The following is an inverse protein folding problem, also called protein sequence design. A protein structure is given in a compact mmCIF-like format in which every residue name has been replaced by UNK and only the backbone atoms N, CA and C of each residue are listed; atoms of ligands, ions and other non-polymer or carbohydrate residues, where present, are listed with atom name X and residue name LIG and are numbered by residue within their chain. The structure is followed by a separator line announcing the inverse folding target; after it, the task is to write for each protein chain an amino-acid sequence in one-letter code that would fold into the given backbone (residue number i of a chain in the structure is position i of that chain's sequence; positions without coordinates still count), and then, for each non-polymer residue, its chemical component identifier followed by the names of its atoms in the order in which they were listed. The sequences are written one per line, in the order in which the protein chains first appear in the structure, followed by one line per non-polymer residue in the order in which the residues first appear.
data_IF_760475582473
#
_entry.id   IF_760475582473
#
_cell.length_a   1.000
_cell.length_b   1.000
_cell.length_c   1.000
_cell.angle_alpha   90.00
_cell.angle_beta   90.00
_cell.angle_gamma   90.00
#
_symmetry.space_group_name_H-M   'P 1'
#
loop_
_entity.id
_entity.type
_entity.pdbx_description
1 polymer ?
#
# COMPACT_ATOMS: atom_id res chain seq x y z
N UNK A 1 -2.83 9.99 31.15
CA UNK A 1 -2.58 10.01 29.27
C UNK A 1 -2.80 8.16 30.01
N UNK A 2 -3.61 7.68 28.57
CA UNK A 2 -4.21 6.62 28.33
C UNK A 2 -2.95 5.79 27.49
N UNK A 3 -1.78 6.00 27.83
CA UNK A 3 -0.64 5.20 27.70
C UNK A 3 0.16 4.53 28.41
N UNK A 4 -0.13 3.24 28.48
CA UNK A 4 0.62 2.29 29.51
C UNK A 4 2.13 2.60 29.21
N UNK A 5 3.47 2.69 30.13
CA UNK A 5 4.75 2.92 29.34
C UNK A 5 5.62 2.30 30.70
N UNK A 6 6.81 1.75 30.35
CA UNK A 6 8.03 1.54 31.29
C UNK A 6 9.09 2.59 30.92
N UNK A 7 9.80 3.02 31.55
CA UNK A 7 11.25 3.96 31.46
C UNK A 7 12.21 2.66 31.72
N UNK A 8 12.93 2.92 30.50
CA UNK A 8 14.07 2.24 29.70
C UNK A 8 15.56 2.37 29.92
N UNK A 9 16.38 1.61 29.32
CA UNK A 9 17.52 2.31 29.12
C UNK A 9 17.67 1.99 27.58
N UNK A 10 17.99 2.41 26.55
CA UNK A 10 18.46 2.45 25.35
C UNK A 10 19.76 2.91 24.56
N UNK A 11 20.90 2.05 23.86
CA UNK A 11 22.27 2.49 23.65
C UNK A 11 22.51 3.22 24.47
N UNK A 12 22.34 3.60 26.03
CA UNK A 12 22.88 4.29 27.05
C UNK A 12 22.11 5.63 27.45
N UNK A 13 21.13 6.03 26.94
CA UNK A 13 19.67 6.51 27.36
C UNK A 13 18.90 6.51 27.65
N UNK A 14 17.88 7.21 28.79
CA UNK A 14 16.82 6.86 29.48
C UNK A 14 15.48 7.29 28.47
N UNK A 15 14.58 6.30 28.22
CA UNK A 15 13.55 6.29 27.19
C UNK A 15 12.41 5.87 27.96
N UNK A 16 11.47 5.85 26.42
CA UNK A 16 9.77 5.14 27.08
C UNK A 16 10.24 4.34 26.20
N UNK A 17 9.39 2.94 26.97
CA UNK A 17 8.75 1.92 25.85
C UNK A 17 7.28 1.96 26.37
N UNK A 18 6.36 2.31 25.39
CA UNK A 18 5.20 2.49 25.15
C UNK A 18 4.69 0.60 25.43
N UNK A 19 3.94 0.17 26.02
CA UNK A 19 3.62 -1.08 26.70
C UNK A 19 2.25 -1.70 26.45
N UNK A 20 1.53 -0.24 26.07
CA UNK A 20 0.35 -0.44 25.93
C UNK A 20 -1.05 0.76 25.54
N UNK A 21 -1.94 0.76 25.41
CA UNK A 21 -3.16 1.54 25.56
C UNK A 21 -4.54 1.46 26.53
N UNK A 22 -4.99 2.44 27.30
CA UNK A 22 -6.38 1.77 28.27
C UNK A 22 -7.31 2.72 27.06
N UNK A 23 -8.07 1.98 26.98
CA UNK A 23 -9.40 2.42 26.52
C UNK A 23 -9.38 1.82 25.02
N UNK A 24 -10.58 1.99 24.32
CA UNK A 24 -10.79 2.03 23.06
C UNK A 24 -10.32 2.93 22.11
N UNK A 25 -9.62 2.94 20.86
CA UNK A 25 -8.84 4.00 20.42
C UNK A 25 -9.01 3.46 18.74
N UNK A 26 -9.38 4.21 17.74
CA UNK A 26 -9.36 4.15 16.38
C UNK A 26 -8.53 4.33 15.31
N UNK A 27 -8.24 5.54 15.61
CA UNK A 27 -6.67 6.26 15.38
C UNK A 27 -5.63 6.03 16.08
N UNK A 28 -4.54 5.63 16.35
CA UNK A 28 -3.56 5.69 17.33
C UNK A 28 -1.78 6.62 17.28
N UNK A 29 -2.04 7.58 17.98
CA UNK A 29 -0.84 8.26 17.46
C UNK A 29 0.12 8.21 18.18
N UNK A 30 1.34 7.37 18.51
CA UNK A 30 2.03 7.60 19.43
C UNK A 30 2.84 8.88 19.59
N UNK A 31 2.99 9.57 20.51
CA UNK A 31 3.90 10.43 21.40
C UNK A 31 5.29 10.62 21.00
N UNK A 32 6.01 11.71 20.65
CA UNK A 32 7.63 11.68 20.84
C UNK A 32 7.71 11.00 21.79
N UNK A 33 7.70 12.21 22.69
CA UNK A 33 7.65 11.92 24.03
C UNK A 33 7.18 12.16 25.29
N UNK A 34 7.64 11.26 26.21
CA UNK A 34 5.95 11.34 27.88
C UNK A 34 7.03 11.04 29.07
N UNK A 35 6.96 12.81 29.49
CA UNK A 35 7.79 13.05 31.16
C UNK A 35 9.23 13.68 30.54
N UNK A 36 9.17 14.23 28.99
CA UNK A 36 10.24 14.46 28.78
C UNK A 36 11.24 13.87 28.40
N UNK A 37 11.02 11.94 28.43
CA UNK A 37 12.11 11.41 27.80
C UNK A 37 11.26 10.73 26.35
N UNK A 38 12.23 10.57 25.29
CA UNK A 38 11.65 9.83 24.40
C UNK A 38 10.88 8.72 23.94
N UNK A 39 9.97 8.80 23.29
CA UNK A 39 9.44 7.42 23.34
C UNK A 39 10.46 6.77 21.91
N UNK A 40 11.28 5.23 21.97
CA UNK A 40 11.91 4.86 21.70
C UNK A 40 11.58 3.36 21.07
N UNK A 41 10.70 2.96 22.13
CA UNK A 41 10.73 1.35 21.97
C UNK A 41 8.94 1.44 21.80
N UNK A 42 8.30 0.09 20.91
CA UNK A 42 6.62 0.02 21.34
C UNK A 42 7.51 -1.45 21.57
N UNK A 43 6.73 -1.46 23.05
CA UNK A 43 6.79 -3.00 23.28
C UNK A 43 6.40 -4.36 23.22
N UNK A 44 6.93 -5.51 23.36
CA UNK A 44 6.30 -6.51 23.34
C UNK A 44 5.06 -6.67 23.71
N UNK A 45 3.88 -7.11 22.91
CA UNK A 45 2.78 -7.04 22.74
C UNK A 45 1.50 -5.99 23.18
N UNK A 46 2.66 -5.07 22.98
CA UNK A 46 1.91 -3.82 23.39
C UNK A 46 0.14 -3.56 23.16
N UNK A 47 0.05 -3.92 21.74
CA UNK A 47 -1.01 -3.67 20.89
C UNK A 47 -1.83 -5.01 20.39
N UNK A 48 -1.09 -5.51 20.80
CA UNK A 48 -1.37 -6.96 20.14
C UNK A 48 -3.07 -7.66 20.31
N UNK A 49 -3.71 -7.94 19.13
CA UNK A 49 -5.12 -8.17 19.21
C UNK A 49 -6.37 -7.29 19.30
N UNK A 50 -5.68 -6.27 19.04
CA UNK A 50 -6.97 -4.28 18.86
C UNK A 50 -7.75 -4.69 18.34
N UNK A 51 -9.05 -4.80 18.15
CA UNK A 51 -9.99 -4.88 16.83
C UNK A 51 -10.43 -3.66 17.18
N UNK A 52 -10.43 -2.93 17.73
CA UNK A 52 -11.05 -1.14 17.55
C UNK A 52 -9.78 -0.40 16.73
N UNK A 53 -8.70 -0.95 16.75
CA UNK A 53 -7.66 0.00 16.27
C UNK A 53 -8.00 -0.03 14.49
N UNK A 54 -7.63 1.19 13.87
CA UNK A 54 -7.71 1.29 12.42
C UNK A 54 -6.11 1.95 11.62
N UNK A 55 -5.97 2.59 12.64
CA UNK A 55 -4.75 3.35 12.12
C UNK A 55 -3.57 3.87 13.46
N UNK A 56 -2.47 3.29 12.96
CA UNK A 56 -1.51 3.96 13.68
C UNK A 56 -0.41 4.48 13.17
N UNK A 57 -0.15 5.83 13.82
CA UNK A 57 1.42 6.92 13.31
C UNK A 57 2.38 6.61 14.14
N UNK A 58 3.65 6.67 13.89
CA UNK A 58 4.41 6.16 15.38
C UNK A 58 5.92 7.89 14.22
N UNK A 59 5.69 8.26 15.70
CA UNK A 59 7.10 9.28 15.20
C UNK A 59 8.28 9.17 15.20
N UNK A 60 9.36 9.55 14.57
CA UNK A 60 10.55 9.65 14.17
C UNK A 60 11.26 9.48 15.40
N UNK A 61 10.73 9.63 16.84
CA UNK A 61 11.62 8.90 18.06
C UNK A 61 12.00 7.25 17.83
N UNK A 62 10.51 6.90 17.46
CA UNK A 62 10.52 5.66 17.67
C UNK A 62 12.08 4.95 17.19
N UNK A 63 12.63 3.91 17.52
CA UNK A 63 14.25 2.80 16.98
C UNK A 63 13.35 1.73 17.15
N UNK A 64 12.40 1.02 18.06
CA UNK A 64 12.84 -0.26 18.05
C UNK A 64 11.15 -0.67 18.11
N UNK A 65 10.55 -2.03 17.10
CA UNK A 65 9.15 -2.32 16.89
C UNK A 65 9.65 -3.91 18.03
N UNK A 66 9.05 -4.19 19.05
CA UNK A 66 9.27 -5.14 19.46
C UNK A 66 8.42 -6.65 19.35
N UNK A 67 9.08 -8.00 19.79
CA UNK A 67 8.30 -8.83 18.81
C UNK A 67 6.30 -9.02 19.66
N UNK A 68 5.44 -9.05 18.10
CA UNK A 68 4.46 -8.84 18.11
C UNK A 68 3.53 -7.80 18.87
N UNK A 69 4.59 -6.40 18.72
CA UNK A 69 4.05 -5.35 19.00
C UNK A 69 2.17 -4.76 18.82
N UNK A 70 1.99 -5.18 17.11
CA UNK A 70 0.63 -4.99 16.60
C UNK A 70 0.05 -6.17 16.28
N UNK A 71 0.81 -7.33 16.56
CA UNK A 71 0.24 -8.79 16.34
C UNK A 71 -1.17 -9.06 16.60
N UNK A 72 -2.30 -9.47 15.23
CA UNK A 72 -3.42 -10.19 15.37
C UNK A 72 -4.27 -8.17 16.01
N UNK A 73 -3.99 -7.22 15.19
CA UNK A 73 -4.74 -6.31 14.73
C UNK A 73 -5.93 -6.38 13.80
N UNK A 74 -6.59 -7.53 13.71
CA UNK A 74 -6.89 -7.70 12.18
C UNK A 74 -8.09 -6.62 11.84
N UNK A 75 -8.49 -5.17 12.23
CA UNK A 75 -8.99 -4.24 11.62
C UNK A 75 -8.39 -3.22 11.52
N UNK A 76 -7.05 -3.15 11.65
CA UNK A 76 -5.61 -1.94 11.27
C UNK A 76 -5.92 -2.01 10.21
N UNK A 77 -5.96 -1.04 9.31
CA UNK A 77 -6.08 -0.40 7.63
C UNK A 77 -4.34 0.53 7.32
N UNK A 78 -3.95 1.13 8.17
CA UNK A 78 -3.00 2.24 8.15
C UNK A 78 -2.13 1.69 8.85
N UNK A 79 -0.87 2.07 8.35
CA UNK A 79 0.90 2.65 9.67
C UNK A 79 1.31 3.55 8.97
N UNK A 80 1.49 4.30 9.65
CA UNK A 80 2.22 5.59 9.12
C UNK A 80 3.80 5.81 9.82
N UNK A 81 5.10 5.59 9.74
CA UNK A 81 5.83 5.60 10.53
C UNK A 81 7.36 5.91 9.59
N UNK A 82 8.70 5.56 10.02
CA UNK A 82 9.54 6.56 9.35
C UNK A 82 11.09 5.32 9.86
N UNK A 83 12.16 5.19 9.08
CA UNK A 83 13.02 4.76 8.57
C UNK A 83 13.81 4.84 9.70
N UNK A 84 13.50 5.62 10.39
CA UNK A 84 14.28 5.21 11.79
C UNK A 84 13.96 4.30 12.87
N UNK A 85 13.24 3.15 12.32
CA UNK A 85 12.98 2.13 13.08
C UNK A 85 14.17 0.70 13.01
N UNK A 86 15.40 0.81 13.52
CA UNK A 86 16.15 -0.29 13.36
C UNK A 86 16.05 -1.24 14.01
N UNK A 87 15.39 -1.38 14.97
CA UNK A 87 15.25 -2.69 15.57
C UNK A 87 13.81 -3.35 14.97
N UNK A 88 13.29 -3.78 14.10
CA UNK A 88 12.19 -4.40 13.44
C UNK A 88 12.23 -5.86 14.21
N UNK A 89 11.10 -6.57 15.08
CA UNK A 89 11.56 -7.68 15.60
C UNK A 89 10.40 -8.95 15.16
N UNK A 90 10.31 -9.79 15.01
CA UNK A 90 9.55 -11.06 14.23
C UNK A 90 7.90 -10.67 14.68
N UNK A 91 7.02 -10.71 13.78
CA UNK A 91 5.83 -10.57 14.18
C UNK A 91 4.76 -9.40 14.54
N UNK A 92 5.58 -8.36 13.97
CA UNK A 92 5.09 -6.93 14.36
C UNK A 92 3.71 -6.56 14.29
N UNK A 93 3.51 -7.09 12.63
CA UNK A 93 2.23 -7.15 12.28
C UNK A 93 1.69 -7.84 11.81
N UNK A 94 1.89 -9.69 12.15
CA UNK A 94 1.39 -10.74 12.08
C UNK A 94 0.15 -10.49 12.25
N UNK A 95 -0.68 -11.66 11.35
CA UNK A 95 -2.17 -11.28 11.11
C UNK A 95 -2.75 -10.09 11.55
N UNK A 96 -2.91 -8.91 10.87
CA UNK A 96 -3.42 -7.60 10.63
C UNK A 96 -3.84 -7.92 8.92
N UNK A 97 -5.23 -8.62 9.07
CA UNK A 97 -5.75 -8.97 7.66
C UNK A 97 -6.06 -7.77 6.70
N UNK A 98 -6.43 -6.68 7.84
CA UNK A 98 -6.94 -5.64 6.71
C UNK A 98 -5.68 -4.74 6.91
N UNK A 99 -4.70 -4.78 6.81
CA UNK A 99 -3.71 -3.50 6.64
C UNK A 99 -2.97 -3.91 5.54
N UNK A 100 -3.85 -2.87 4.78
CA UNK A 100 -3.74 -2.32 3.22
C UNK A 100 -2.54 -1.33 2.90
N UNK A 101 -2.40 -0.22 3.79
CA UNK A 101 -1.56 0.94 3.39
C UNK A 101 -0.29 0.92 4.18
N UNK A 102 0.72 1.00 4.03
CA UNK A 102 1.99 1.28 5.00
C UNK A 102 2.78 2.42 4.32
N UNK A 103 2.67 3.83 5.00
CA UNK A 103 3.30 5.29 4.42
C UNK A 103 4.87 5.27 5.68
N UNK A 104 5.30 5.18 4.68
CA UNK A 104 7.21 5.11 5.34
C UNK A 104 7.63 6.43 4.76
N UNK A 105 8.12 7.16 5.56
CA UNK A 105 9.17 8.29 5.70
C UNK A 105 10.57 7.78 5.87
N UNK A 106 11.27 8.17 4.26
CA UNK A 106 12.57 7.49 4.33
C UNK A 106 13.60 9.13 4.43
N UNK A 107 14.57 8.75 5.32
CA UNK A 107 15.54 9.78 5.52
C UNK A 107 16.90 9.27 4.83
N UNK A 108 16.52 8.01 4.49
CA UNK A 108 17.67 7.46 4.00
C UNK A 108 17.74 6.68 2.70
N UNK A 109 18.28 5.59 2.21
CA UNK A 109 18.64 4.41 1.14
C UNK A 109 18.21 3.10 1.55
N UNK A 110 17.52 3.12 3.16
CA UNK A 110 17.48 1.67 3.58
C UNK A 110 16.11 1.55 2.97
N UNK A 111 15.62 0.12 2.66
CA UNK A 111 14.15 -0.42 2.27
C UNK A 111 14.46 -1.32 3.48
N UNK A 112 15.16 -1.24 4.39
CA UNK A 112 14.94 -2.67 5.61
C UNK A 112 13.90 -3.14 6.22
N UNK A 113 13.16 -1.89 6.78
CA UNK A 113 12.09 -1.64 7.08
C UNK A 113 10.51 -2.69 6.34
N UNK A 114 10.45 -1.66 5.00
CA UNK A 114 9.74 -2.54 3.76
C UNK A 114 10.07 -3.77 3.80
N UNK A 115 11.36 -4.22 3.71
CA UNK A 115 11.50 -5.78 3.29
C UNK A 115 10.98 -6.80 4.53
N UNK A 116 11.68 -6.04 6.10
CA UNK A 116 11.34 -7.04 7.63
C UNK A 116 9.15 -6.91 7.56
N UNK A 117 8.57 -5.66 6.95
CA UNK A 117 7.35 -5.76 6.87
C UNK A 117 6.64 -6.80 6.15
N UNK A 118 7.10 -6.86 5.15
CA UNK A 118 6.62 -7.56 3.93
C UNK A 118 6.73 -8.86 4.19
N UNK A 119 7.83 -9.26 4.78
CA UNK A 119 7.65 -10.54 5.36
C UNK A 119 6.92 -11.13 6.69
N UNK A 120 6.44 -10.06 7.35
CA UNK A 120 5.31 -10.92 8.56
C UNK A 120 3.82 -11.21 8.11
N UNK A 121 3.39 -10.73 6.76
CA UNK A 121 2.19 -10.80 6.59
C UNK A 121 2.52 -11.92 4.78
N UNK A 122 1.50 -12.47 4.30
CA UNK A 122 1.38 -12.89 3.10
C UNK A 122 0.28 -12.03 2.19
N UNK A 123 -0.94 -11.84 3.00
CA UNK A 123 -2.15 -11.02 2.21
C UNK A 123 -1.36 -9.38 1.38
N UNK A 124 -1.96 -9.03 0.81
CA UNK A 124 -1.76 -8.10 0.01
C UNK A 124 -1.26 -6.67 0.38
N UNK A 125 -0.96 -5.74 0.22
CA UNK A 125 -0.25 -4.71 0.76
C UNK A 125 0.32 -3.64 -0.10
N UNK A 126 0.03 -2.07 -0.26
CA UNK A 126 0.55 -1.22 -0.36
C UNK A 126 1.48 -0.36 0.02
N UNK A 127 2.18 -0.09 0.01
CA UNK A 127 3.56 0.67 0.34
C UNK A 127 3.69 2.06 -0.20
N UNK A 128 3.68 3.22 0.08
CA UNK A 128 3.76 4.44 0.29
C UNK A 128 5.22 4.80 0.95
N UNK A 129 6.25 5.17 -0.25
CA UNK A 129 7.72 5.38 0.56
C UNK A 129 8.10 6.90 0.07
N UNK A 130 8.05 7.69 1.26
CA UNK A 130 7.71 9.70 0.70
C UNK A 130 9.59 9.85 1.32
N UNK A 131 10.08 9.96 -0.40
CA UNK A 131 11.46 10.12 0.30
C UNK A 131 11.70 11.86 -0.16
N UNK A 132 12.75 12.27 0.43
CA UNK A 132 13.24 14.02 -0.17
C UNK A 132 12.65 14.61 -1.50
N UNK A 133 11.63 14.92 -1.78
CA UNK A 133 11.59 15.66 -3.32
C UNK A 133 10.74 14.69 -4.09
N UNK A 134 10.63 13.57 -3.69
CA UNK A 134 9.74 12.14 -4.04
C UNK A 134 8.92 10.95 -3.88
N UNK A 135 8.57 10.75 -4.24
CA UNK A 135 7.48 9.37 -3.62
C UNK A 135 7.57 8.32 -4.70
N UNK A 136 7.06 7.11 -4.17
CA UNK A 136 6.94 6.63 -4.75
C UNK A 136 6.13 5.34 -4.23
N UNK A 137 4.91 4.72 -4.85
CA UNK A 137 4.42 3.64 -4.62
C UNK A 137 4.65 2.36 -5.14
N UNK A 138 4.18 1.28 -3.76
CA UNK A 138 4.24 -0.27 -4.75
C UNK A 138 3.62 -0.81 -4.03
N UNK A 139 2.69 -1.90 -4.37
CA UNK A 139 1.42 -2.93 -4.31
C UNK A 139 2.09 -4.10 -4.27
N UNK A 140 2.10 -5.00 -3.31
CA UNK A 140 2.65 -6.15 -3.23
C UNK A 140 0.78 -7.21 -3.31
N UNK A 141 0.99 -8.42 -4.07
CA UNK A 141 -0.16 -9.48 -4.42
C UNK A 141 -0.37 -9.97 -3.00
N UNK A 142 -1.26 -10.85 -2.76
CA UNK A 142 -0.85 -11.64 -2.03
C UNK A 142 -0.22 -12.99 -1.76
N UNK A 143 -0.10 -14.42 -1.41
CA UNK A 143 0.63 -15.56 -1.65
C UNK A 143 0.42 -16.21 -0.70
N UNK A 144 0.24 -17.71 -1.12
CA UNK A 144 -0.04 -18.63 -0.37
C UNK A 144 1.49 -20.11 -0.40
N UNK A 145 2.07 -20.19 1.14
CA UNK A 145 2.94 -21.33 0.90
C UNK A 145 2.08 -22.47 0.98
N UNK A 146 1.72 -23.27 0.11
CA UNK A 146 1.54 -24.86 0.13
C UNK A 146 2.64 -25.53 0.37
N UNK A 147 2.47 -26.43 1.72
CA UNK A 147 2.97 -27.77 1.99
C UNK A 147 2.54 -29.09 1.50
N UNK A 148 2.97 -29.70 0.64
CA UNK A 148 2.49 -30.90 0.05
C UNK A 148 3.74 -31.99 0.54
N UNK A 149 2.99 -33.32 1.17
CA UNK A 149 3.50 -34.33 1.45
C UNK A 149 3.68 -35.23 0.07
N UNK A 150 5.16 -35.69 0.13
CA UNK A 150 5.09 -36.38 -0.75
C UNK A 150 5.18 -38.21 0.17
N UNK A 151 4.24 -38.88 0.67
CA UNK A 151 4.05 -39.81 1.33
C UNK A 151 5.49 -41.14 0.94
N UNK A 152 5.69 -41.18 -0.37
CA UNK A 152 6.71 -41.80 -0.94
C UNK A 152 7.96 -41.70 -0.33
N UNK A 153 8.23 -40.27 -0.82
CA UNK A 153 9.96 -39.70 -0.67
C UNK A 153 9.85 -39.65 1.22
N UNK A 154 8.93 -39.12 1.93
CA UNK A 154 8.57 -38.92 2.99
C UNK A 154 9.29 -37.38 3.58
N UNK A 155 9.37 -36.55 1.97
CA UNK A 155 9.61 -35.35 2.00
C UNK A 155 7.98 -34.17 1.69
N UNK A 156 8.56 -33.21 2.34
CA UNK A 156 7.41 -31.80 2.66
C UNK A 156 7.87 -31.24 1.73
N UNK A 157 7.20 -30.90 0.70
CA UNK A 157 7.61 -30.01 -1.08
C UNK A 157 6.84 -28.56 -0.46
N UNK A 158 7.08 -27.32 -0.28
CA UNK A 158 6.48 -26.44 -0.06
C UNK A 158 6.57 -25.62 -1.40
N UNK A 159 5.34 -24.93 -1.97
CA UNK A 159 5.22 -24.23 -3.39
C UNK A 159 4.76 -22.78 -2.71
N UNK A 160 4.79 -21.87 -3.47
CA UNK A 160 4.36 -20.55 -3.38
C UNK A 160 3.11 -20.39 -4.76
N UNK A 161 2.34 -19.96 -3.97
CA UNK A 161 0.92 -19.78 -4.89
C UNK A 161 0.91 -18.35 -4.86
N UNK A 162 0.60 -17.83 -6.32
CA UNK A 162 0.14 -16.38 -6.75
C UNK A 162 1.80 -15.64 -7.04
N UNK A 163 1.21 -14.30 -7.09
CA UNK A 163 2.60 -13.51 -7.74
C UNK A 163 3.72 -13.01 -6.72
N UNK A 164 2.90 -12.84 -5.13
CA UNK A 164 3.52 -11.90 -4.24
C UNK A 164 3.90 -12.24 -3.66
N UNK A 165 5.19 -13.66 -3.27
CA UNK A 165 6.13 -13.55 -3.36
C UNK A 165 7.46 -13.13 -4.07
N UNK A 166 7.52 -13.50 -5.33
CA UNK A 166 8.27 -12.93 -6.69
C UNK A 166 8.31 -11.18 -6.10
N UNK A 167 7.50 -11.20 -6.51
CA UNK A 167 7.40 -9.29 -6.38
C UNK A 167 7.74 -8.87 -4.78
N UNK A 168 7.60 -9.65 -3.89
CA UNK A 168 8.39 -9.29 -2.12
C UNK A 168 9.97 -9.79 -2.60
N UNK A 169 10.60 -10.44 -3.03
CA UNK A 169 11.57 -10.66 -3.47
C UNK A 169 12.24 -9.49 -4.55
N UNK A 170 11.41 -8.87 -5.03
CA UNK A 170 11.88 -7.42 -5.49
C UNK A 170 12.65 -6.71 -4.52
N UNK A 171 12.28 -6.42 -3.40
CA UNK A 171 12.57 -5.63 -2.30
C UNK A 171 13.85 -5.97 -1.88
N UNK A 172 14.74 -5.87 -1.37
CA UNK A 172 16.22 -5.55 -0.60
C UNK A 172 16.44 -4.72 0.42
N UNK A 173 17.21 -4.69 1.22
CA UNK A 173 17.67 -3.75 2.45
C UNK A 173 18.39 -2.71 1.98
N UNK A 174 18.87 -2.51 0.74
CA UNK A 174 19.51 -1.72 0.15
C UNK A 174 18.96 -1.14 -1.42
N UNK A 175 17.77 -1.74 -1.29
CA UNK A 175 17.88 -1.51 -3.10
C UNK A 175 15.95 -1.86 -3.61
N UNK A 176 15.25 -1.27 -4.23
CA UNK A 176 14.16 -1.96 -4.47
C UNK A 176 14.70 -2.07 -6.01
N UNK A 177 14.40 -3.82 -6.67
CA UNK A 177 14.40 -3.55 -8.33
C UNK A 177 13.34 -3.53 -9.05
N UNK A 178 13.24 -2.72 -9.24
CA UNK A 178 11.76 -1.81 -10.29
C UNK A 178 11.81 -2.83 -11.18
N UNK A 179 12.83 -2.65 -12.25
CA UNK A 179 12.82 -3.59 -13.03
C UNK A 179 12.23 -4.78 -13.39
N UNK A 180 12.91 -5.79 -12.05
CA UNK A 180 12.07 -6.90 -11.77
C UNK A 180 10.69 -7.13 -11.15
N UNK A 181 10.19 -5.94 -10.86
CA UNK A 181 9.33 -5.64 -10.16
C UNK A 181 8.20 -5.87 -11.52
N UNK A 182 8.46 -4.80 -12.34
CA UNK A 182 7.84 -4.23 -13.35
C UNK A 182 7.80 -5.86 -14.04
N UNK A 183 8.74 -5.97 -14.87
CA UNK A 183 8.78 -7.53 -15.61
C UNK A 183 7.75 -8.59 -14.94
N UNK A 184 7.35 -9.06 -13.67
CA UNK A 184 6.69 -9.86 -13.14
C UNK A 184 4.69 -8.92 -13.48
N UNK A 185 4.81 -7.91 -13.99
CA UNK A 185 3.34 -7.48 -14.80
C UNK A 185 2.60 -8.83 -15.19
N UNK A 186 3.57 -9.08 -16.42
CA UNK A 186 3.21 -9.74 -17.60
C UNK A 186 2.20 -11.31 -16.32
N UNK A 187 2.82 -11.74 -15.48
CA UNK A 187 2.09 -12.64 -14.62
C UNK A 187 1.24 -12.37 -13.83
N UNK A 188 1.43 -10.80 -13.19
CA UNK A 188 0.32 -10.52 -12.81
C UNK A 188 -1.15 -10.10 -13.42
N UNK A 189 -0.87 -9.35 -14.84
CA UNK A 189 -1.94 -9.19 -15.34
C UNK A 189 -3.02 -10.56 -15.70
N UNK A 190 -2.33 -11.92 -15.54
CA UNK A 190 -3.05 -12.61 -16.08
C UNK A 190 -3.72 -14.06 -14.59
N UNK A 191 -2.78 -13.19 -13.72
CA UNK A 191 -3.18 -14.54 -12.36
C UNK A 191 -4.56 -13.43 -11.76
N UNK A 192 -4.47 -12.43 -11.79
CA UNK A 192 -4.97 -11.42 -10.78
C UNK A 192 -5.35 -10.05 -11.69
N UNK A 193 -6.00 -9.80 -12.78
CA UNK A 193 -6.03 -8.68 -13.13
C UNK A 193 -6.49 -7.31 -12.54
N UNK A 194 -7.56 -7.76 -11.49
CA UNK A 194 -8.00 -6.68 -10.18
C UNK A 194 -6.73 -5.93 -9.83
N UNK A 195 -5.73 -7.09 -9.38
CA UNK A 195 -4.62 -6.47 -8.55
C UNK A 195 -3.88 -5.81 -9.32
N UNK A 196 -3.66 -6.61 -10.83
CA UNK A 196 -3.02 -5.86 -11.61
C UNK A 196 -3.11 -4.11 -12.07
N UNK A 197 -4.71 -4.10 -12.02
CA UNK A 197 -4.90 -2.17 -12.25
C UNK A 197 -4.15 -1.72 -10.95
N UNK A 198 -4.10 -2.20 -9.99
CA UNK A 198 -3.65 -1.55 -8.84
C UNK A 198 -1.95 -1.41 -8.98
N UNK A 199 -1.53 -1.95 -9.55
CA UNK A 199 0.17 -1.94 -9.74
C UNK A 199 0.66 -1.38 -10.72
N UNK A 200 -0.68 -1.41 -11.86
CA UNK A 200 -0.58 -0.47 -12.98
C UNK A 200 -0.54 1.28 -12.50
N UNK A 201 -1.67 1.36 -11.54
CA UNK A 201 -1.83 2.93 -11.36
C UNK A 201 -1.17 3.37 -10.80
N UNK A 202 -0.35 2.20 -9.61
CA UNK A 202 0.56 3.06 -8.57
C UNK A 202 1.83 3.28 -9.56
N UNK A 203 2.58 2.00 -10.58
CA UNK A 203 3.32 2.57 -11.22
C UNK A 203 3.42 4.05 -12.27
N UNK A 204 2.36 4.44 -12.58
CA UNK A 204 1.99 5.06 -13.61
C UNK A 204 1.83 6.33 -12.75
N UNK A 205 1.57 6.63 -11.56
CA UNK A 205 1.28 7.80 -10.78
C UNK A 205 2.68 7.88 -9.79
N UNK A 206 3.47 7.02 -9.82
CA UNK A 206 4.79 7.79 -8.98
C UNK A 206 6.17 6.94 -10.05
N UNK A 207 6.27 7.31 -10.93
CA UNK A 207 6.86 6.53 -12.22
C UNK A 207 8.38 6.42 -11.83
N UNK A 208 9.21 6.58 -10.62
CA UNK A 208 10.09 5.42 -10.21
C UNK A 208 10.78 4.72 -11.43
N UNK A 209 12.16 5.00 -11.38
CA UNK A 209 13.07 4.13 -12.63
C UNK A 209 12.11 3.26 -13.45
N UNK A 210 10.88 4.35 -14.23
CA UNK A 210 10.06 3.23 -14.87
C UNK A 210 10.42 3.24 -16.05
N UNK A 211 10.83 2.11 -16.98
CA UNK A 211 10.60 2.32 -18.16
C UNK A 211 9.81 2.89 -19.19
N UNK A 212 10.14 3.14 -20.26
CA UNK A 212 8.88 3.48 -21.47
C UNK A 212 8.13 2.15 -21.63
N UNK A 213 8.83 0.93 -21.50
CA UNK A 213 8.74 0.07 -21.65
C UNK A 213 7.37 -0.97 -21.12
N UNK A 214 7.63 -0.42 -19.73
CA UNK A 214 6.87 -1.02 -18.98
C UNK A 214 6.03 -0.35 -18.62
N UNK A 215 6.15 1.49 -18.98
CA UNK A 215 5.01 2.07 -18.82
C UNK A 215 4.16 2.08 -20.32
N UNK A 216 4.37 1.67 -21.18
CA UNK A 216 3.65 1.67 -22.21
C UNK A 216 2.75 -0.08 -21.90
N UNK A 217 3.36 -0.94 -21.18
CA UNK A 217 2.39 -1.92 -20.61
C UNK A 217 1.35 -1.37 -19.73
N UNK A 218 2.08 -1.40 -18.89
CA UNK A 218 1.05 -0.42 -17.54
C UNK A 218 -0.34 0.51 -18.78
N UNK A 219 -0.14 1.24 -19.12
CA UNK A 219 -1.18 2.02 -19.95
C UNK A 219 -1.69 1.20 -20.71
N UNK A 220 -1.01 0.46 -21.65
CA UNK A 220 -2.10 -0.65 -22.72
C UNK A 220 -2.84 -1.75 -22.10
N UNK A 221 -2.31 -2.09 -20.77
CA UNK A 221 -3.22 -2.83 -19.69
C UNK A 221 -4.68 -2.04 -19.58
N UNK A 222 -4.03 -0.54 -18.50
CA UNK A 222 -5.08 -0.20 -17.67
C UNK A 222 -6.58 0.50 -18.80
N UNK A 223 -6.02 1.19 -20.25
CA UNK A 223 -6.87 1.27 -21.42
C UNK A 223 -8.06 -0.15 -21.75
N UNK A 224 -7.06 -1.23 -21.81
CA UNK A 224 -7.94 -2.57 -22.12
C UNK A 224 -8.77 -2.97 -20.65
N UNK A 225 -8.74 -2.48 -19.73
CA UNK A 225 -9.57 -3.31 -18.77
C UNK A 225 -9.66 -1.41 -17.75
N UNK A 226 -10.44 -1.08 -18.35
CA UNK A 226 -10.53 0.52 -17.61
C UNK A 226 -12.20 0.67 -17.13
N UNK A 227 -13.37 -0.43 -17.70
CA UNK A 227 -14.36 -0.48 -16.65
C UNK A 227 -14.10 -1.16 -15.41
N UNK A 228 -13.44 -2.23 -15.30
CA UNK A 228 -13.35 -3.20 -14.39
C UNK A 228 -12.38 -2.08 -13.15
N UNK A 229 -11.17 -1.37 -13.45
CA UNK A 229 -10.22 -0.91 -13.01
C UNK A 229 -11.15 0.11 -12.26
N UNK A 230 -12.13 1.19 -13.25
CA UNK A 230 -12.87 2.07 -12.81
C UNK A 230 -14.08 1.44 -10.92
N UNK A 231 -14.57 0.17 -11.44
CA UNK A 231 -15.39 -0.42 -10.81
C UNK A 231 -14.85 -0.41 -9.52
N UNK A 232 -13.34 -1.07 -9.82
CA UNK A 232 -12.75 -1.17 -7.72
C UNK A 232 -12.30 0.02 -7.27
N UNK A 233 -11.37 1.24 -8.06
CA UNK A 233 -11.50 1.65 -7.29
C UNK A 233 -12.55 2.17 -6.84
N UNK A 234 -13.71 2.85 -7.24
CA UNK A 234 -14.70 3.26 -7.19
C UNK A 234 -15.08 2.42 -5.92
N UNK A 235 -15.39 1.20 -6.02
CA UNK A 235 -16.11 0.64 -4.53
C UNK A 235 -15.34 0.76 -3.57
N UNK A 236 -13.57 1.24 -3.71
CA UNK A 236 -13.18 1.02 -2.45
C UNK A 236 -12.57 2.22 -2.34
N UNK A 237 -13.11 3.75 -2.89
CA UNK A 237 -12.91 4.93 -2.41
C UNK A 237 -11.52 5.75 -3.03
N UNK A 238 -10.87 4.89 -4.40
CA UNK A 238 -9.55 5.08 -4.31
C UNK A 238 -9.93 6.39 -5.39
N UNK A 239 -10.05 7.78 -5.20
CA UNK A 239 -10.58 8.93 -6.19
C UNK A 239 -9.00 9.18 -6.78
N UNK A 240 -7.79 8.97 -6.41
CA UNK A 240 -6.83 9.58 -7.22
C UNK A 240 -6.45 8.46 -8.25
N UNK A 241 -6.90 7.32 -8.08
CA UNK A 241 -6.53 6.11 -9.51
C UNK A 241 -7.75 6.04 -10.52
N UNK A 242 -8.78 6.97 -9.84
CA UNK A 242 -10.07 7.07 -10.84
C UNK A 242 -9.52 8.04 -11.84
N UNK A 243 -8.82 9.02 -11.19
CA UNK A 243 -8.72 10.25 -11.67
C UNK A 243 -7.42 10.50 -12.60
N UNK A 244 -6.34 9.15 -12.21
CA UNK A 244 -5.61 8.82 -13.25
C UNK A 244 -6.17 7.99 -14.40
N UNK A 245 -6.95 7.45 -14.39
CA UNK A 245 -7.58 6.74 -15.51
C UNK A 245 -8.20 7.52 -16.38
N UNK A 246 -9.13 8.77 -15.93
CA UNK A 246 -9.59 9.79 -16.57
C UNK A 246 -8.74 11.10 -17.49
N UNK A 247 -7.89 11.57 -16.23
CA UNK A 247 -7.13 12.35 -16.86
C UNK A 247 -6.00 11.72 -17.98
N UNK A 248 -5.64 11.17 -17.70
CA UNK A 248 -4.41 10.39 -19.12
C UNK A 248 -5.58 9.92 -20.21
N UNK A 249 -6.89 10.05 -20.31
CA UNK A 249 -7.94 9.16 -21.47
C UNK A 249 -7.77 7.73 -21.78
N UNK A 250 -7.49 7.30 -20.35
CA UNK A 250 -7.52 6.01 -20.25
C UNK A 250 -9.01 4.73 -20.55
N UNK A 251 -9.76 5.64 -20.01
CA UNK A 251 -11.24 5.30 -19.88
C UNK A 251 -12.33 5.34 -20.97
N UNK A 252 -12.94 4.91 -21.77
CA UNK A 252 -14.04 5.52 -22.79
C UNK A 252 -15.10 5.75 -22.24
N UNK A 253 -15.74 6.00 -23.07
CA UNK A 253 -16.81 7.02 -23.41
C UNK A 253 -18.19 5.77 -22.34
N UNK A 254 -17.81 4.43 -22.84
CA UNK A 254 -18.91 3.60 -22.45
C UNK A 254 -18.53 3.35 -20.87
N UNK A 255 -17.08 2.97 -20.47
CA UNK A 255 -16.47 2.69 -19.08
C UNK A 255 -16.83 4.18 -18.38
N UNK A 256 -16.45 4.88 -18.53
CA UNK A 256 -17.33 6.51 -18.06
C UNK A 256 -18.36 6.47 -17.69
N UNK A 257 -19.15 6.13 -18.54
CA UNK A 257 -20.70 5.91 -18.04
C UNK A 257 -21.07 5.39 -17.30
N UNK A 258 -20.59 4.19 -17.49
CA UNK A 258 -20.47 2.90 -16.25
C UNK A 258 -20.00 3.11 -14.86
N UNK A 259 -18.79 3.91 -14.90
CA UNK A 259 -18.45 4.39 -13.86
C UNK A 259 -19.26 5.15 -13.05
N UNK A 260 -19.68 6.53 -13.85
CA UNK A 260 -20.50 7.41 -13.15
C UNK A 260 -21.78 6.32 -12.58
N UNK A 261 -22.36 5.82 -13.14
CA UNK A 261 -23.62 5.05 -12.55
C UNK A 261 -23.44 4.28 -10.97
N UNK A 262 -22.33 3.32 -11.09
CA UNK A 262 -21.51 2.52 -10.06
C UNK A 262 -21.12 3.50 -8.76
N UNK A 263 -20.33 4.73 -9.57
CA UNK A 263 -20.42 5.93 -8.02
C UNK A 263 -21.73 6.61 -7.32
N UNK A 264 -22.21 6.94 -8.17
CA UNK A 264 -23.91 7.58 -7.80
C UNK A 264 -24.83 6.83 -6.79
N UNK A 265 -24.62 5.55 -7.49
CA UNK A 265 -25.24 4.14 -6.45
C UNK A 265 -25.04 3.89 -5.08
N UNK A 266 -23.20 4.09 -5.28
CA UNK A 266 -22.75 4.13 -4.48
C UNK A 266 -22.72 5.45 -3.35
N UNK A 267 -23.33 6.17 -3.72
CA UNK A 267 -22.91 7.70 -2.87
C UNK A 267 -21.82 8.35 -2.71
N UNK A 268 -20.87 7.81 -3.94
CA UNK A 268 -19.39 8.98 -3.95
C UNK A 268 -19.32 9.92 -4.60
N UNK A 269 -19.69 10.97 -3.87
CA UNK A 269 -20.06 12.55 -4.63
C UNK A 269 -18.89 12.76 -5.06
N UNK A 270 -17.37 12.71 -4.54
CA UNK A 270 -16.30 12.98 -4.99
C UNK A 270 -15.81 12.43 -6.15
N UNK A 271 -16.04 11.24 -6.46
CA UNK A 271 -15.75 10.19 -7.58
C UNK A 271 -16.82 10.85 -8.70
N UNK A 272 -17.91 11.48 -8.50
CA UNK A 272 -18.82 11.76 -9.29
C UNK A 272 -18.70 12.73 -9.90
N UNK A 273 -17.81 13.42 -9.42
CA UNK A 273 -17.22 15.20 -9.66
C UNK A 273 -16.11 14.79 -10.77
N UNK A 274 -15.05 13.91 -10.44
CA UNK A 274 -14.32 13.58 -11.27
C UNK A 274 -14.26 13.12 -12.37
N UNK A 275 -15.44 12.09 -12.44
CA UNK A 275 -15.85 11.38 -13.74
C UNK A 275 -16.91 12.46 -14.23
N UNK A 276 -17.53 13.19 -14.02
CA UNK A 276 -18.03 14.42 -14.85
C UNK A 276 -17.77 15.76 -15.11
N UNK A 277 -16.80 16.16 -14.82
CA UNK A 277 -15.20 17.13 -15.08
C UNK A 277 -14.59 16.56 -16.47
N UNK A 278 -14.05 15.48 -16.41
CA UNK A 278 -13.17 14.77 -17.39
C UNK A 278 -14.64 14.44 -18.70
N UNK A 279 -15.54 14.28 -18.30
CA UNK A 279 -16.87 13.84 -19.54
C UNK A 279 -17.24 15.39 -20.27
N UNK A 280 -16.94 16.42 -19.40
CA UNK A 280 -17.32 17.28 -19.92
C UNK A 280 -15.97 18.51 -20.89
N UNK A 281 -14.65 17.92 -20.51
CA UNK A 281 -13.68 18.64 -21.33
C UNK A 281 -13.31 17.40 -21.95
N UNK A 282 -14.05 16.66 -22.21
CA UNK A 282 -13.79 15.48 -23.39
C UNK A 282 -14.70 15.94 -24.54
N UNK A 283 -16.16 16.24 -24.18
CA UNK A 283 -17.13 17.22 -25.18
C UNK A 283 -16.75 18.07 -25.57
N UNK A 284 -15.99 19.33 -24.72
CA UNK A 284 -15.20 20.55 -25.41
C UNK A 284 -14.14 19.99 -26.39
N UNK A 285 -13.59 19.41 -26.22
CA UNK A 285 -12.70 18.80 -27.28
C UNK A 285 -13.03 18.28 -28.26
N UNK A 286 -13.98 17.58 -28.46
CA UNK A 286 -15.04 17.37 -29.97
C UNK A 286 -15.28 18.37 -30.10
N UNK A 287 -16.00 19.15 -29.93
CA UNK A 287 -16.68 20.24 -30.28
C UNK A 287 -15.77 20.85 -31.58
N UNK A 288 -14.46 21.70 -30.43
CA UNK A 288 -13.65 22.28 -30.99
C UNK A 288 -12.48 21.57 -32.42
N UNK A 289 -12.60 20.11 -32.29
CA UNK A 289 -12.36 19.20 -33.33
C UNK A 289 -13.36 19.44 -34.79
N UNK A 290 -14.50 19.20 -34.15
CA UNK A 290 -15.59 19.71 -35.14
C UNK A 290 -15.84 20.67 -35.90
N UNK A 291 -15.63 21.90 -35.32
CA UNK A 291 -15.20 23.13 -35.75
C UNK A 291 -14.18 23.43 -37.22
N UNK A 292 -12.78 23.20 -36.22
CA UNK A 292 -11.68 22.90 -37.30
C UNK A 292 -11.94 22.29 -38.44
N UNK A 293 -12.80 21.38 -38.83
CA UNK A 293 -12.97 20.14 -40.07
C UNK A 293 -13.92 21.14 -41.19
N UNK A 294 -15.26 21.90 -40.16
CA UNK A 294 -16.00 22.62 -40.85
C UNK A 294 -15.36 23.79 -41.39
N UNK A 295 -14.17 24.55 -41.58
CA UNK A 295 -13.63 25.31 -42.15
C UNK A 295 -12.33 25.38 -43.02
N UNK A 296 -12.38 23.85 -43.18
CA UNK A 296 -11.57 23.02 -44.56
C UNK A 296 -12.93 22.95 -45.72
#
# INVERSE_FOLDING_TARGET
MPFTYEKIRYLGEDCIEITGFEGSVRSLTIPDRIEGLAVRSIGKHAFAGRKDLREVVLPPSVKRLCLFAFHNCAALRRMSLYDSVEDYYDGVIRQCTDLEEIEIRLGGQSYALVKDMLSDNDHAMSFHLLLPGEEIRLSFPEYALIASENTMARTIQFAYEGGGYAYRNCVRKREIKFREYDRLFSFMERDDASFAAVIASDRLMFPHDLDETAEKHYTEFLRAHAAQALERFIRSGQIDRVRLLTERELADAEASAGALKIASELGETAICAVLMESGRESAGKNQDLELELEDW
#
